data_IF_779064361543
#
_entry.id   IF_779064361543
#
_cell.length_a   1.000
_cell.length_b   1.000
_cell.length_c   1.000
_cell.angle_alpha   90.00
_cell.angle_beta   90.00
_cell.angle_gamma   90.00
#
_symmetry.space_group_name_H-M   'P 1'
#
loop_
_entity.id
_entity.type
_entity.pdbx_description
1 polymer ?
#
# COMPACT_ATOMS: atom_id res chain seq x y z
N UNK A 1 -16.13 -18.70 17.38
CA UNK A 1 -16.83 -17.43 17.14
C UNK A 1 -16.18 -16.17 17.39
N UNK A 2 -15.21 -15.45 16.97
CA UNK A 2 -14.77 -14.15 16.75
C UNK A 2 -15.94 -12.90 17.86
N UNK A 3 -16.01 -12.46 18.59
CA UNK A 3 -16.25 -11.83 19.41
C UNK A 3 -16.50 -10.32 18.80
N UNK A 4 -17.64 -10.10 18.50
CA UNK A 4 -17.42 -8.70 18.02
C UNK A 4 -17.06 -7.77 19.52
N UNK A 5 -15.86 -6.81 19.52
CA UNK A 5 -15.69 -5.90 20.71
C UNK A 5 -15.28 -4.41 19.92
N UNK A 6 -15.97 -3.59 21.25
CA UNK A 6 -15.92 -2.05 20.31
C UNK A 6 -14.31 -2.11 20.85
N UNK A 7 -13.73 -1.07 19.71
CA UNK A 7 -12.55 -0.47 19.79
C UNK A 7 -11.64 -0.24 21.22
N UNK A 8 -12.82 0.69 22.18
CA UNK A 8 -12.59 1.49 23.39
C UNK A 8 -12.26 0.27 24.23
N UNK A 9 -13.04 -1.02 24.40
CA UNK A 9 -13.24 -1.78 25.05
C UNK A 9 -11.51 -2.66 24.90
N UNK A 10 -11.57 -2.64 23.72
CA UNK A 10 -9.94 -3.96 23.28
C UNK A 10 -8.89 -2.72 23.68
N UNK A 11 -8.73 -1.23 23.49
CA UNK A 11 -7.96 -0.80 24.53
C UNK A 11 -7.75 -0.34 25.63
N UNK A 12 -8.61 -0.91 26.14
CA UNK A 12 -8.79 -0.66 28.02
C UNK A 12 -8.26 -1.96 28.40
N UNK A 13 -8.47 -3.60 27.29
CA UNK A 13 -8.15 -4.57 27.90
C UNK A 13 -6.73 -4.75 27.79
N UNK A 14 -5.98 -4.15 26.72
CA UNK A 14 -4.71 -4.05 26.00
C UNK A 14 -3.73 -3.06 26.88
N UNK A 15 -4.08 -2.43 27.70
CA UNK A 15 -3.60 -1.83 28.85
C UNK A 15 -3.45 -2.17 30.10
N UNK A 16 -4.62 -2.94 30.57
CA UNK A 16 -4.72 -3.64 31.91
C UNK A 16 -4.00 -5.13 31.61
N UNK A 17 -3.41 -5.27 30.57
CA UNK A 17 -2.43 -6.33 30.48
C UNK A 17 -3.02 -7.78 29.90
N UNK A 18 -4.57 -7.50 29.83
CA UNK A 18 -5.58 -8.55 29.33
C UNK A 18 -4.97 -9.28 28.02
N UNK A 19 -5.23 -10.50 28.18
CA UNK A 19 -5.38 -11.51 26.83
C UNK A 19 -6.35 -11.03 25.84
N UNK A 20 -5.77 -10.35 24.90
CA UNK A 20 -6.12 -9.76 23.63
C UNK A 20 -6.27 -10.51 22.86
N UNK A 21 -5.51 -11.74 22.79
CA UNK A 21 -5.10 -12.19 21.71
C UNK A 21 -6.42 -13.18 20.52
N UNK A 22 -7.73 -13.49 22.02
CA UNK A 22 -8.37 -14.32 21.31
C UNK A 22 -9.67 -13.06 20.33
N UNK A 23 -9.33 -12.14 20.73
CA UNK A 23 -10.53 -11.04 19.51
C UNK A 23 -9.69 -11.09 18.16
N UNK A 24 -8.31 -11.03 17.77
CA UNK A 24 -7.59 -11.33 16.38
C UNK A 24 -8.18 -12.28 15.95
N UNK A 25 -8.13 -12.35 14.56
CA UNK A 25 -8.30 -13.48 13.74
C UNK A 25 -6.83 -13.64 12.87
N UNK A 26 -5.91 -14.14 14.08
CA UNK A 26 -4.88 -14.89 13.38
C UNK A 26 -4.32 -15.68 12.28
N UNK A 27 -5.65 -16.43 11.83
CA UNK A 27 -5.58 -17.45 10.68
C UNK A 27 -6.21 -16.91 9.67
N UNK A 28 -6.49 -15.46 9.82
CA UNK A 28 -7.28 -15.35 7.90
C UNK A 28 -6.86 -13.76 8.57
N UNK A 29 -4.79 -13.26 8.05
CA UNK A 29 -5.11 -11.82 7.89
C UNK A 29 -4.96 -11.39 7.08
N UNK A 30 -5.58 -10.22 6.87
CA UNK A 30 -5.91 -9.59 5.54
C UNK A 30 -4.67 -9.01 5.37
N UNK A 31 -4.00 -10.16 4.13
CA UNK A 31 -2.55 -9.41 3.58
C UNK A 31 -3.15 -8.60 2.34
N UNK A 32 -2.69 -6.62 2.46
CA UNK A 32 -3.46 -6.17 1.45
C UNK A 32 -2.21 -6.39 -0.18
N UNK A 33 -1.03 -7.14 0.35
CA UNK A 33 -0.19 -7.20 -0.96
C UNK A 33 0.35 -8.72 -0.45
N UNK A 34 0.67 -9.42 -1.29
CA UNK A 34 1.21 -10.68 -1.17
C UNK A 34 3.01 -11.05 -1.05
N UNK A 35 3.20 -9.55 -0.76
CA UNK A 35 4.77 -9.12 -0.96
C UNK A 35 5.36 -9.85 -2.43
N UNK A 36 4.50 -10.23 -3.44
CA UNK A 36 5.37 -10.93 -4.85
C UNK A 36 5.57 -9.34 -6.02
N UNK A 37 6.96 -9.79 -5.80
CA UNK A 37 7.32 -8.66 -6.56
C UNK A 37 7.44 -9.61 -8.29
N UNK A 38 6.91 -9.00 -9.22
CA UNK A 38 6.53 -9.45 -10.46
C UNK A 38 7.49 -8.25 -11.45
N UNK A 39 8.35 -8.96 -12.20
CA UNK A 39 9.18 -8.26 -13.23
C UNK A 39 8.43 -8.22 -14.27
N UNK A 40 8.54 -6.59 -14.94
CA UNK A 40 7.83 -6.39 -16.06
C UNK A 40 8.51 -5.95 -17.11
N UNK A 41 8.88 -5.60 -18.63
CA UNK A 41 9.57 -5.06 -19.53
C UNK A 41 8.46 -3.94 -19.87
N UNK A 42 9.09 -3.11 -20.55
CA UNK A 42 7.74 -1.78 -21.22
C UNK A 42 8.83 -1.24 -21.76
N UNK A 43 8.66 -1.20 -23.39
CA UNK A 43 8.84 0.05 -24.37
C UNK A 43 8.77 1.33 -24.12
N UNK A 44 9.33 2.07 -23.66
CA UNK A 44 9.32 3.61 -23.81
C UNK A 44 9.35 4.49 -24.75
N UNK A 45 8.67 5.73 -25.15
CA UNK A 45 9.37 6.28 -26.00
C UNK A 45 10.85 7.23 -25.35
N UNK A 46 11.99 7.35 -26.33
CA UNK A 46 12.86 8.29 -25.66
C UNK A 46 12.64 9.60 -25.09
N UNK A 47 11.43 10.35 -25.97
CA UNK A 47 11.43 11.88 -24.66
C UNK A 47 10.70 11.45 -23.38
N UNK A 48 10.06 10.54 -22.98
CA UNK A 48 9.44 10.10 -21.81
C UNK A 48 10.72 9.34 -20.91
N UNK A 49 11.81 8.94 -21.43
CA UNK A 49 12.59 8.38 -20.30
C UNK A 49 13.57 9.42 -20.03
N UNK A 50 14.03 10.69 -21.44
CA UNK A 50 14.57 11.74 -21.07
C UNK A 50 13.86 12.52 -19.44
N UNK A 51 12.34 12.94 -19.94
CA UNK A 51 11.80 13.37 -18.79
C UNK A 51 11.89 12.69 -17.71
N UNK A 52 11.87 11.11 -17.54
CA UNK A 52 11.79 10.73 -16.21
C UNK A 52 13.09 10.46 -15.25
N UNK A 53 13.96 10.98 -16.41
CA UNK A 53 15.73 10.75 -15.73
C UNK A 53 15.70 12.68 -15.18
N UNK A 54 15.25 13.47 -15.70
CA UNK A 54 15.03 14.57 -15.55
C UNK A 54 14.30 14.96 -14.18
N UNK A 55 13.32 14.60 -13.78
CA UNK A 55 12.61 14.38 -12.19
C UNK A 55 13.45 13.60 -11.71
N UNK A 56 13.87 12.17 -12.27
CA UNK A 56 14.87 11.52 -11.15
C UNK A 56 16.19 12.33 -10.69
N UNK A 57 16.77 12.97 -11.00
CA UNK A 57 17.47 13.92 -11.11
C UNK A 57 17.41 14.78 -10.51
N UNK A 58 16.51 15.78 -10.41
CA UNK A 58 15.60 16.68 -9.56
C UNK A 58 15.41 16.41 -8.21
N UNK A 59 15.16 15.01 -8.04
CA UNK A 59 14.52 14.71 -6.60
C UNK A 59 15.62 14.10 -5.95
N UNK A 60 16.81 13.07 -6.84
CA UNK A 60 17.72 13.00 -6.71
C UNK A 60 17.50 11.09 -5.80
N UNK A 61 16.47 10.71 -6.82
CA UNK A 61 16.59 9.42 -6.53
C UNK A 61 16.45 8.25 -7.86
N UNK A 62 16.52 7.05 -7.85
CA UNK A 62 16.48 6.50 -8.97
C UNK A 62 15.31 6.52 -9.67
N UNK A 63 15.45 6.31 -11.23
CA UNK A 63 14.34 6.76 -12.46
C UNK A 63 13.01 5.52 -11.94
N UNK A 64 13.44 4.29 -11.13
CA UNK A 64 11.99 3.08 -10.87
C UNK A 64 11.08 3.99 -9.68
N UNK A 65 11.59 4.59 -8.99
CA UNK A 65 11.01 5.87 -7.94
C UNK A 65 10.07 6.18 -8.57
N UNK A 66 10.19 7.29 -9.38
CA UNK A 66 9.55 8.09 -10.10
C UNK A 66 8.46 7.15 -10.87
N UNK A 67 8.94 6.21 -11.55
CA UNK A 67 7.95 5.15 -12.34
C UNK A 67 7.15 4.94 -11.25
N UNK A 68 7.56 4.28 -10.61
CA UNK A 68 6.63 3.55 -9.08
C UNK A 68 5.69 4.61 -8.29
N UNK A 69 6.23 5.82 -8.25
CA UNK A 69 5.59 6.85 -7.36
C UNK A 69 4.16 7.55 -8.38
N UNK A 70 4.26 7.97 -9.73
CA UNK A 70 3.51 7.85 -10.62
C UNK A 70 2.18 6.92 -11.12
N UNK A 71 2.78 5.77 -10.74
CA UNK A 71 2.09 4.75 -11.44
C UNK A 71 1.18 4.71 -10.06
N UNK A 72 1.67 4.37 -9.09
CA UNK A 72 0.68 4.30 -7.49
C UNK A 72 0.03 5.19 -7.63
N UNK A 73 0.11 6.68 -7.69
CA UNK A 73 -0.83 7.76 -7.80
C UNK A 73 -1.56 7.78 -8.72
N UNK A 74 -0.95 7.51 -9.96
CA UNK A 74 -2.77 7.29 -11.18
C UNK A 74 -3.63 6.16 -10.99
N UNK A 75 -2.97 4.99 -10.09
CA UNK A 75 -3.91 3.70 -9.45
C UNK A 75 -4.96 4.16 -8.57
N UNK A 76 -4.37 5.16 -7.56
CA UNK A 76 -4.91 5.39 -6.38
C UNK A 76 -6.24 6.35 -6.80
N UNK A 77 -5.91 7.26 -7.87
CA UNK A 77 -6.83 7.78 -8.49
C UNK A 77 -7.93 7.30 -9.56
N UNK A 78 -7.89 6.40 -9.73
CA UNK A 78 -8.42 5.41 -10.26
C UNK A 78 -9.39 4.34 -9.65
N UNK A 79 -8.49 4.12 -9.07
CA UNK A 79 -9.62 3.05 -7.27
C UNK A 79 -10.41 4.19 -6.69
N UNK A 80 -10.05 5.61 -6.26
CA UNK A 80 -10.70 6.21 -5.80
C UNK A 80 -12.19 6.70 -6.81
N UNK A 81 -11.68 7.10 -7.98
CA UNK A 81 -12.91 6.79 -8.89
C UNK A 81 -14.14 6.21 -8.63
N UNK A 82 -13.47 4.80 -9.10
CA UNK A 82 -14.59 3.40 -8.89
C UNK A 82 -15.60 3.16 -7.91
N UNK A 83 -14.64 3.88 -6.21
CA UNK A 83 -15.66 3.54 -5.06
C UNK A 83 -16.70 4.51 -5.55
N UNK A 84 -16.47 6.08 -5.95
CA UNK A 84 -17.38 7.02 -5.70
C UNK A 84 -19.40 6.63 -6.93
N UNK A 85 -18.67 6.14 -7.42
CA UNK A 85 -19.82 5.62 -8.55
C UNK A 85 -20.36 4.37 -7.98
#
# INVERSE_FOLDING_TARGET
MTKQIKVEELDDMFDNGEDVMDHFDVRHPIIRNDGSVRRVSVDMPEWMIEQLDDEARHLAVPRQAIIKIWLSERLERQSQARQMS
#
